data_IF_268644124331
#
_entry.id   IF_268644124331
#
_cell.length_a   1.000
_cell.length_b   1.000
_cell.length_c   1.000
_cell.angle_alpha   90.00
_cell.angle_beta   90.00
_cell.angle_gamma   90.00
#
_symmetry.space_group_name_H-M   'P 1'
#
loop_
_entity.id
_entity.type
_entity.pdbx_description
1 polymer ?
#
# COMPACT_ATOMS: atom_id res chain seq x y z
N UNK A 1 42.96 -9.64 -5.38
CA UNK A 1 42.34 -9.97 -4.17
C UNK A 1 40.99 -9.67 -3.43
N UNK A 2 40.16 -10.26 -3.22
CA UNK A 2 39.13 -10.46 -2.47
C UNK A 2 39.56 -11.40 -0.83
N UNK A 3 38.94 -10.42 -0.30
CA UNK A 3 38.76 -11.24 1.22
C UNK A 3 37.67 -11.04 1.41
N UNK A 4 36.83 -12.07 2.67
CA UNK A 4 35.73 -11.79 3.13
C UNK A 4 36.39 -11.04 4.61
N UNK A 5 35.07 -10.44 5.12
CA UNK A 5 35.10 -9.19 6.07
C UNK A 5 33.81 -10.28 6.36
N UNK A 6 34.16 -10.43 8.25
CA UNK A 6 32.86 -10.66 8.99
C UNK A 6 32.22 -9.69 9.04
N UNK A 7 30.65 -9.23 9.45
CA UNK A 7 29.56 -8.35 9.33
C UNK A 7 29.77 -7.93 10.72
N UNK A 8 29.51 -6.79 11.53
CA UNK A 8 29.22 -6.42 12.55
C UNK A 8 28.36 -7.43 13.09
N UNK A 9 28.31 -7.55 14.20
CA UNK A 9 26.93 -8.28 14.86
C UNK A 9 25.60 -7.60 15.36
N UNK A 10 24.75 -8.29 14.80
CA UNK A 10 23.10 -7.43 15.06
C UNK A 10 23.21 -7.40 16.80
N UNK A 11 22.34 -5.86 17.07
CA UNK A 11 22.46 -5.88 18.79
C UNK A 11 20.67 -5.04 18.44
N UNK A 12 19.76 -5.92 19.46
CA UNK A 12 18.37 -5.19 19.49
C UNK A 12 18.43 -4.11 19.71
N UNK A 13 17.49 -2.96 19.20
CA UNK A 13 17.53 -1.44 19.18
C UNK A 13 16.52 -1.67 20.30
N UNK A 14 15.09 -2.36 20.12
CA UNK A 14 14.25 -2.01 20.59
C UNK A 14 13.33 -3.57 20.84
N UNK A 15 12.18 -3.79 21.66
CA UNK A 15 11.29 -4.96 21.30
C UNK A 15 10.16 -3.98 21.75
N UNK A 16 9.46 -4.99 20.21
CA UNK A 16 7.84 -4.46 20.11
C UNK A 16 6.66 -5.29 20.61
N UNK A 17 5.76 -4.75 20.41
CA UNK A 17 4.36 -5.62 20.93
C UNK A 17 4.21 -6.76 20.13
N UNK A 18 4.87 -6.94 19.42
CA UNK A 18 5.28 -8.45 18.72
C UNK A 18 5.08 -8.36 17.40
N UNK A 19 5.39 -9.65 16.66
CA UNK A 19 6.07 -10.01 15.49
C UNK A 19 6.15 -8.46 14.38
N UNK A 20 6.98 -8.01 13.92
CA UNK A 20 7.25 -7.00 12.72
C UNK A 20 6.25 -7.54 11.84
N UNK A 21 6.00 -6.88 11.58
CA UNK A 21 4.72 -6.89 10.11
C UNK A 21 5.09 -5.88 8.98
N UNK A 22 5.63 -5.21 9.06
CA UNK A 22 6.33 -4.82 8.08
C UNK A 22 6.99 -3.15 8.53
N UNK A 23 7.37 -1.88 8.19
CA UNK A 23 7.95 -0.46 7.99
C UNK A 23 7.97 -0.10 7.16
N UNK A 24 8.04 1.38 7.01
CA UNK A 24 8.31 2.30 5.97
C UNK A 24 9.07 3.85 6.75
N UNK A 25 10.32 4.41 6.33
CA UNK A 25 10.48 5.42 6.12
C UNK A 25 9.58 6.60 5.67
N UNK A 26 9.06 7.39 6.86
CA UNK A 26 7.85 8.74 6.30
C UNK A 26 8.60 9.96 6.83
N UNK A 27 8.35 11.06 6.40
CA UNK A 27 8.91 12.33 6.82
C UNK A 27 9.96 12.14 7.88
N UNK A 28 11.20 11.46 7.27
CA UNK A 28 12.36 11.45 8.37
C UNK A 28 12.43 10.29 9.78
N UNK A 29 11.14 9.47 10.00
CA UNK A 29 11.31 9.37 10.74
C UNK A 29 10.63 7.63 10.89
N UNK A 30 11.13 6.51 11.27
CA UNK A 30 10.65 5.10 11.43
C UNK A 30 9.28 4.66 11.40
N UNK A 31 8.59 4.26 11.10
CA UNK A 31 7.44 3.35 11.15
C UNK A 31 6.96 1.92 10.95
N UNK A 32 6.34 1.22 11.48
CA UNK A 32 6.24 0.14 12.11
C UNK A 32 5.45 -0.35 12.57
N UNK A 33 4.79 -1.39 11.55
CA UNK A 33 3.41 -2.37 12.38
C UNK A 33 4.36 -3.05 13.48
N UNK A 34 4.09 -3.68 14.31
CA UNK A 34 4.32 -4.66 15.28
C UNK A 34 3.10 -5.15 16.28
N UNK A 35 3.12 -7.02 15.62
CA UNK A 35 1.78 -7.12 16.37
C UNK A 35 0.59 -6.26 15.54
N UNK A 36 -0.50 -6.07 16.82
CA UNK A 36 -1.22 -4.94 16.06
C UNK A 36 -1.49 -3.66 16.72
N UNK A 37 0.11 -3.02 16.79
CA UNK A 37 0.02 -1.37 16.58
C UNK A 37 0.92 -1.01 15.87
N UNK A 38 0.73 0.46 15.45
CA UNK A 38 1.00 1.05 14.74
C UNK A 38 2.50 1.66 15.71
N UNK A 39 3.70 1.96 15.67
CA UNK A 39 4.79 2.89 16.03
C UNK A 39 5.51 3.14 15.54
N UNK A 40 5.93 4.48 15.71
CA UNK A 40 7.67 5.21 15.12
C UNK A 40 8.11 4.59 16.50
N UNK A 41 9.66 4.26 15.51
CA UNK A 41 10.97 3.78 16.07
C UNK A 41 12.06 4.82 15.93
N UNK A 42 12.18 5.42 17.23
CA UNK A 42 13.25 6.63 17.27
C UNK A 42 14.75 5.87 17.38
N UNK A 43 16.21 6.63 16.90
CA UNK A 43 17.31 6.40 16.27
C UNK A 43 17.46 5.86 18.39
N UNK A 44 17.11 5.80 19.35
CA UNK A 44 17.51 5.70 20.53
C UNK A 44 16.75 4.22 20.91
N UNK A 45 16.05 3.78 19.96
CA UNK A 45 15.00 2.87 20.33
C UNK A 45 13.64 3.07 20.66
N UNK A 46 13.63 3.98 21.51
CA UNK A 46 12.21 4.24 21.92
C UNK A 46 11.10 4.45 20.90
N UNK A 47 9.99 3.68 21.37
CA UNK A 47 8.86 3.74 21.16
C UNK A 47 7.64 4.74 21.34
N UNK A 48 7.05 5.30 20.28
CA UNK A 48 5.92 6.06 20.42
C UNK A 48 4.48 5.35 19.61
N UNK A 49 3.55 4.87 20.21
CA UNK A 49 2.74 4.07 19.89
C UNK A 49 1.41 4.58 19.40
N UNK A 50 1.05 4.61 18.25
CA UNK A 50 -0.20 5.32 17.58
C UNK A 50 -1.73 4.81 17.36
N UNK A 51 -1.59 3.58 18.16
CA UNK A 51 -2.83 2.91 18.08
C UNK A 51 -2.74 1.49 17.28
N UNK A 52 -3.82 1.13 17.35
CA UNK A 52 -4.45 -0.34 16.60
C UNK A 52 -4.20 -0.40 15.47
N UNK A 53 -3.79 -1.57 14.84
CA UNK A 53 -4.69 -1.92 13.26
C UNK A 53 -4.05 -3.41 13.46
N UNK A 54 -5.56 -3.66 12.66
CA UNK A 54 -5.48 -4.87 12.48
C UNK A 54 -5.23 -6.06 11.62
N UNK A 55 -5.37 -7.45 11.61
CA UNK A 55 -4.77 -8.21 11.20
C UNK A 55 -3.48 -8.91 11.74
N UNK A 56 -2.88 -9.84 11.14
CA UNK A 56 -1.38 -10.62 11.54
C UNK A 56 -0.78 -10.65 10.37
N UNK A 57 -1.10 -10.94 9.41
CA UNK A 57 -0.21 -10.63 8.14
C UNK A 57 0.62 -9.71 8.41
N UNK A 58 1.54 -9.39 6.74
CA UNK A 58 1.57 -8.29 6.27
C UNK A 58 1.22 -6.89 6.28
N UNK A 59 2.14 -5.76 6.82
CA UNK A 59 1.27 -4.47 6.00
C UNK A 59 2.44 -3.94 4.93
N UNK A 60 1.45 -3.65 4.47
CA UNK A 60 1.60 -2.42 3.20
C UNK A 60 1.53 -1.18 3.82
N UNK A 61 2.52 -0.41 2.58
CA UNK A 61 2.31 1.14 3.20
C UNK A 61 2.56 2.05 1.89
N UNK A 62 2.02 3.20 1.76
CA UNK A 62 2.03 3.96 0.76
C UNK A 62 1.91 5.58 1.59
N UNK A 63 2.47 6.25 0.32
CA UNK A 63 2.85 7.67 1.44
C UNK A 63 2.12 9.00 0.66
N UNK A 64 1.19 9.82 0.66
CA UNK A 64 0.94 10.90 0.44
C UNK A 64 1.36 12.13 0.65
N UNK A 65 1.05 13.11 0.34
CA UNK A 65 2.16 14.45 1.09
C UNK A 65 1.37 14.92 2.56
N UNK A 66 0.16 14.68 2.87
CA UNK A 66 -0.71 14.72 3.99
C UNK A 66 -0.81 13.69 5.12
N UNK A 67 -0.74 12.45 4.11
CA UNK A 67 -0.82 10.56 4.93
C UNK A 67 -0.28 9.77 4.64
N UNK A 68 0.31 9.37 5.78
CA UNK A 68 1.18 7.33 5.55
C UNK A 68 -0.71 6.80 5.71
N UNK A 69 -0.77 5.99 4.63
CA UNK A 69 -1.50 4.66 4.44
C UNK A 69 -1.06 3.83 4.51
N UNK A 70 -1.46 2.99 5.99
CA UNK A 70 -0.92 1.86 6.26
C UNK A 70 -2.53 0.41 5.86
N UNK A 71 -2.03 -0.90 4.54
CA UNK A 71 -2.98 -1.30 4.56
C UNK A 71 -2.76 -2.57 5.58
N UNK A 72 -3.53 -3.15 5.90
CA UNK A 72 -3.34 -4.11 7.56
C UNK A 72 -5.08 -4.80 8.06
N UNK A 73 -4.50 -6.40 7.77
CA UNK A 73 -5.87 -6.73 8.08
C UNK A 73 -7.46 -6.38 7.26
N UNK A 74 -6.64 -6.26 6.19
CA UNK A 74 -8.21 -5.91 4.99
C UNK A 74 -8.53 -4.50 5.21
N UNK A 75 -8.02 -3.90 5.64
CA UNK A 75 -8.64 -2.28 6.44
C UNK A 75 -6.92 -1.41 5.79
N UNK A 76 -7.28 -0.15 5.47
CA UNK A 76 -6.62 0.99 5.29
C UNK A 76 -6.74 1.94 6.57
N UNK A 77 -5.51 2.42 7.19
CA UNK A 77 -5.53 3.06 8.04
C UNK A 77 -4.78 4.16 7.42
N UNK A 78 -5.36 5.74 7.85
CA UNK A 78 -4.53 7.04 7.58
C UNK A 78 -3.59 7.31 8.48
N UNK A 79 -2.78 7.72 8.76
CA UNK A 79 -2.08 8.50 9.59
C UNK A 79 -1.03 9.63 9.02
N UNK A 80 -1.97 11.00 9.85
CA UNK A 80 -1.74 12.14 9.52
C UNK A 80 -0.06 12.63 9.77
N UNK A 81 0.69 11.93 10.39
CA UNK A 81 1.59 12.07 11.53
C UNK A 81 1.54 12.50 13.15
N UNK A 82 0.24 12.58 13.69
CA UNK A 82 -0.30 12.56 15.06
C UNK A 82 -1.58 11.88 15.47
N UNK A 83 -2.77 11.52 14.39
CA UNK A 83 -3.36 10.62 14.40
C UNK A 83 -3.40 9.54 13.61
N UNK A 84 -3.84 8.40 14.01
CA UNK A 84 -4.11 7.01 13.21
C UNK A 84 -5.57 6.85 13.42
N UNK A 85 -6.32 7.03 11.90
CA UNK A 85 -7.63 6.63 11.66
C UNK A 85 -8.03 5.89 10.22
N UNK A 86 -8.89 4.81 11.05
CA UNK A 86 -8.90 3.88 9.81
C UNK A 86 -9.87 4.48 8.62
N UNK A 87 -9.95 4.14 7.29
CA UNK A 87 -10.92 4.46 6.52
C UNK A 87 -12.39 3.25 6.92
N UNK A 88 -13.47 3.91 7.52
CA UNK A 88 -14.50 2.94 7.74
C UNK A 88 -16.10 2.91 6.66
N UNK A 89 -15.25 3.48 5.25
CA UNK A 89 -16.32 3.73 4.45
C UNK A 89 -16.66 2.26 3.67
N UNK A 90 -17.88 1.41 3.58
CA UNK A 90 -18.62 0.36 3.70
C UNK A 90 -18.22 0.31 1.91
N UNK A 91 -18.38 1.10 1.00
CA UNK A 91 -17.87 1.03 -0.52
C UNK A 91 -16.21 0.96 -0.77
N UNK A 92 -15.69 0.66 0.40
CA UNK A 92 -13.91 0.25 0.00
C UNK A 92 -13.88 -0.83 0.37
N UNK A 93 -14.84 -1.54 0.98
CA UNK A 93 -14.69 -3.36 1.38
C UNK A 93 -13.16 -3.47 1.58
N UNK A 94 -12.97 -4.60 1.73
CA UNK A 94 -11.52 -5.25 1.99
C UNK A 94 -10.41 -5.08 0.98
N UNK A 95 -9.53 -4.65 1.72
CA UNK A 95 -8.47 -3.58 1.01
C UNK A 95 -7.01 -4.87 1.15
N UNK A 96 -6.96 -6.21 -0.06
CA UNK A 96 -5.87 -6.49 -0.13
C UNK A 96 -4.29 -5.57 -0.03
N UNK A 97 -3.91 -4.32 -1.44
CA UNK A 97 -3.04 -3.60 -0.85
C UNK A 97 -3.68 -2.02 -1.41
N UNK A 98 -2.73 -1.26 -1.11
CA UNK A 98 -3.05 0.05 -0.98
C UNK A 98 -1.88 1.02 -1.97
N UNK A 99 -1.74 1.45 -2.94
CA UNK A 99 -0.71 2.59 -3.50
C UNK A 99 -1.82 4.11 -4.08
N UNK A 100 -1.14 5.14 -3.69
CA UNK A 100 -1.39 6.98 -3.52
C UNK A 100 -0.89 7.08 -4.96
N UNK A 101 -1.94 7.27 -5.61
CA UNK A 101 -1.59 8.15 -7.26
C UNK A 101 -2.44 9.46 -7.21
N UNK A 102 -1.75 10.28 -8.06
CA UNK A 102 -2.15 11.12 -8.37
C UNK A 102 -3.89 12.16 -7.61
N UNK A 103 -3.70 11.94 -6.41
CA UNK A 103 -4.65 12.52 -5.33
C UNK A 103 -5.08 11.39 -4.74
N UNK A 104 -5.18 10.27 -5.17
CA UNK A 104 -6.51 9.32 -4.87
C UNK A 104 -5.79 7.99 -3.95
N UNK A 105 -6.12 7.30 -2.70
CA UNK A 105 -5.64 6.15 -2.57
C UNK A 105 -6.29 5.13 -3.13
N UNK A 106 -5.46 4.50 -3.87
CA UNK A 106 -6.01 2.92 -4.84
C UNK A 106 -5.97 2.10 -4.42
N UNK A 107 -7.16 1.09 -3.88
CA UNK A 107 -7.15 0.00 -3.07
C UNK A 107 -7.41 -1.29 -4.26
N UNK A 108 -7.48 -2.82 -3.99
CA UNK A 108 -7.79 -3.48 -4.58
C UNK A 108 -8.15 -4.83 -3.59
N UNK A 109 -9.57 -5.00 -3.59
CA UNK A 109 -10.27 -6.29 -3.19
C UNK A 109 -9.83 -7.68 -3.72
N UNK A 110 -8.80 -7.64 -4.96
CA UNK A 110 -8.39 -8.89 -5.84
C UNK A 110 -9.32 -9.11 -7.08
N UNK A 111 -10.67 -8.58 -7.24
CA UNK A 111 -11.33 -8.47 -8.25
C UNK A 111 -11.38 -7.22 -9.25
N UNK A 112 -11.48 -5.77 -8.00
CA UNK A 112 -11.75 -4.58 -8.75
C UNK A 112 -10.67 -3.55 -8.19
N UNK A 113 -10.48 -2.50 -8.38
CA UNK A 113 -9.48 -1.40 -8.25
C UNK A 113 -10.44 -0.12 -7.88
N UNK A 114 -10.11 0.14 -6.57
CA UNK A 114 -11.30 1.25 -5.82
C UNK A 114 -10.74 2.23 -5.58
N UNK A 115 -10.68 3.90 -5.34
CA UNK A 115 -10.17 4.36 -4.89
C UNK A 115 -10.95 5.57 -4.23
N UNK A 116 -10.27 6.07 -3.64
CA UNK A 116 -11.07 7.16 -2.42
C UNK A 116 -11.47 8.45 -3.29
N UNK A 117 -12.35 9.46 -3.01
CA UNK A 117 -12.51 10.79 -3.41
C UNK A 117 -11.54 11.54 -3.22
N UNK A 118 -11.09 12.48 -4.57
CA UNK A 118 -10.71 13.08 -4.37
C UNK A 118 -10.55 14.34 -3.74
N UNK A 119 -9.92 14.80 -2.47
CA UNK A 119 -9.91 15.72 -1.70
C UNK A 119 -10.48 15.13 -0.30
N UNK A 120 -10.73 14.26 -0.38
CA UNK A 120 -11.22 12.89 0.85
C UNK A 120 -11.13 11.94 0.76
N UNK A 121 -9.22 11.63 1.47
CA UNK A 121 -9.47 10.58 1.86
C UNK A 121 -10.23 9.29 2.23
N UNK A 122 -11.13 9.39 3.17
CA UNK A 122 -12.08 8.70 4.15
C UNK A 122 -13.14 8.10 3.00
N UNK A 123 -13.80 8.62 2.59
CA UNK A 123 -14.74 8.62 1.48
C UNK A 123 -14.32 7.88 0.05
N UNK A 124 -15.27 6.81 -0.36
CA UNK A 124 -15.35 6.13 -1.84
C UNK A 124 -16.52 6.27 -2.35
N UNK A 125 -16.46 6.57 -3.43
CA UNK A 125 -17.46 6.59 -4.84
C UNK A 125 -17.52 5.32 -5.00
N UNK A 126 -19.00 4.24 -4.46
CA UNK A 126 -19.02 3.01 -5.48
C UNK A 126 -19.09 2.80 -6.71
N UNK A 127 -19.32 3.83 -7.24
CA UNK A 127 -19.28 4.30 -9.03
C UNK A 127 -18.26 4.43 -10.00
N UNK A 128 -17.23 4.21 -8.61
CA UNK A 128 -15.56 4.64 -9.18
C UNK A 128 -14.71 3.68 -8.89
N UNK A 129 -15.09 2.51 -9.82
CA UNK A 129 -14.36 1.20 -9.58
C UNK A 129 -13.58 0.85 -11.12
N UNK A 130 -12.41 0.45 -10.90
CA UNK A 130 -11.96 0.00 -12.56
C UNK A 130 -11.78 -1.98 -12.57
N UNK A 131 -11.41 -2.53 -13.09
CA UNK A 131 -11.18 -4.38 -12.95
C UNK A 131 -9.78 -4.39 -13.72
N UNK A 132 -9.02 -5.35 -13.30
CA UNK A 132 -7.83 -5.96 -14.12
C UNK A 132 -8.51 -6.80 -14.90
N UNK A 133 -9.08 -7.12 -16.08
CA UNK A 133 -10.26 -8.28 -16.58
C UNK A 133 -9.46 -9.06 -18.12
N UNK A 134 -8.26 -8.24 -18.34
CA UNK A 134 -7.51 -9.25 -19.86
C UNK A 134 -7.41 -10.85 -19.29
N UNK A 135 -7.16 -10.92 -18.26
CA UNK A 135 -7.48 -12.43 -18.11
C UNK A 135 -8.18 -12.82 -16.28
N UNK A 136 -8.88 -13.83 -16.17
CA UNK A 136 -9.04 -13.80 -15.46
C UNK A 136 -8.49 -14.59 -14.40
N UNK A 137 -7.58 -13.30 -13.89
CA UNK A 137 -6.72 -13.38 -12.56
C UNK A 137 -6.63 -12.35 -11.70
N UNK A 138 -6.71 -12.76 -10.38
CA UNK A 138 -7.11 -11.49 -9.58
C UNK A 138 -5.55 -10.71 -8.96
N UNK A 139 -5.99 -9.75 -9.26
CA UNK A 139 -4.74 -8.68 -8.75
C UNK A 139 -4.21 -8.99 -7.16
N UNK A 140 -2.87 -8.78 -6.76
CA UNK A 140 -3.04 -9.35 -5.15
C UNK A 140 -1.81 -8.57 -4.79
N UNK A 141 -1.46 -7.11 -5.77
CA UNK A 141 -0.64 -6.16 -5.21
C UNK A 141 -0.92 -5.27 -6.38
N UNK A 142 -1.03 -3.74 -6.36
CA UNK A 142 -0.48 -2.61 -6.59
C UNK A 142 0.47 -1.66 -6.50
N UNK A 143 1.37 -1.37 -7.86
CA UNK A 143 2.40 -0.66 -7.49
C UNK A 143 2.31 0.49 -8.31
N UNK A 144 3.07 1.37 -7.99
CA UNK A 144 3.15 2.86 -9.24
C UNK A 144 4.69 2.70 -9.62
N UNK A 145 4.82 3.09 -10.76
CA UNK A 145 5.84 3.60 -11.28
C UNK A 145 5.57 4.67 -12.24
N UNK A 146 6.02 6.26 -11.75
CA UNK A 146 5.69 7.13 -12.70
C UNK A 146 4.35 7.82 -12.30
N UNK A 147 3.72 8.15 -13.24
CA UNK A 147 2.62 8.16 -13.01
C UNK A 147 1.82 7.01 -13.74
N UNK A 148 1.91 6.04 -13.37
CA UNK A 148 1.55 4.71 -13.83
C UNK A 148 0.78 4.00 -12.57
N UNK A 149 -0.25 3.11 -12.51
CA UNK A 149 -0.65 2.15 -11.51
C UNK A 149 -0.30 0.87 -12.22
N UNK A 150 0.28 -0.27 -11.68
CA UNK A 150 0.69 -1.52 -12.36
C UNK A 150 0.12 -2.27 -11.52
N UNK A 151 -1.54 -3.10 -11.90
CA UNK A 151 -2.19 -4.07 -11.54
C UNK A 151 -1.10 -4.89 -11.83
N UNK A 152 -1.11 -5.75 -10.60
CA UNK A 152 -0.21 -6.94 -10.38
C UNK A 152 -1.51 -8.14 -9.83
N UNK A 153 -1.40 -8.72 -11.21
CA UNK A 153 -1.94 -10.18 -10.80
C UNK A 153 -1.14 -11.56 -10.73
N UNK A 154 -1.99 -12.43 -10.32
CA UNK A 154 -0.88 -13.42 -10.07
C UNK A 154 -0.27 -14.20 -11.24
N UNK A 155 -0.61 -14.07 -12.70
CA UNK A 155 0.00 -14.36 -13.47
C UNK A 155 0.16 -13.33 -14.10
N UNK A 156 -0.57 -12.12 -14.75
CA UNK A 156 0.01 -11.10 -15.70
C UNK A 156 0.40 -9.59 -15.01
N UNK A 157 0.59 -8.43 -15.35
CA UNK A 157 0.64 -7.50 -15.12
C UNK A 157 -0.27 -5.97 -15.77
N UNK A 158 -1.22 -5.62 -15.67
CA UNK A 158 -2.34 -4.64 -16.17
C UNK A 158 -1.53 -3.06 -15.48
N UNK A 159 -1.38 -2.75 -16.64
CA UNK A 159 -1.27 -0.88 -16.42
C UNK A 159 -2.48 -0.20 -16.77
N UNK A 160 -2.40 0.78 -16.00
CA UNK A 160 -3.29 2.09 -15.96
C UNK A 160 -2.93 3.21 -15.55
N UNK A 161 -3.25 4.27 -16.43
CA UNK A 161 -2.75 5.55 -16.24
C UNK A 161 -4.00 6.80 -16.49
N UNK A 162 -4.11 7.66 -15.28
CA UNK A 162 -5.11 8.83 -15.31
C UNK A 162 -5.51 8.50 -16.65
N UNK A 163 -7.08 9.43 -16.69
CA UNK A 163 -7.46 9.78 -17.28
C UNK A 163 -7.80 11.35 -17.05
N UNK A 164 -8.09 12.23 -18.18
CA UNK A 164 -8.10 13.53 -17.99
C UNK A 164 -9.91 13.80 -18.27
N UNK A 165 -10.54 14.28 -17.40
CA UNK A 165 -11.52 14.39 -17.22
C UNK A 165 -12.83 13.32 -16.96
N UNK A 166 -12.59 12.37 -16.25
CA UNK A 166 -13.18 10.95 -15.93
C UNK A 166 -14.68 11.15 -15.62
N UNK A 167 -15.08 12.35 -15.91
CA UNK A 167 -16.37 12.72 -14.96
C UNK A 167 -16.96 11.75 -14.16
N UNK A 168 -18.11 11.26 -13.40
CA UNK A 168 -18.27 10.72 -12.62
C UNK A 168 -17.55 8.60 -12.43
N UNK A 169 -16.88 8.26 -13.57
CA UNK A 169 -16.67 7.57 -13.86
C UNK A 169 -14.78 6.96 -12.86
N UNK A 170 -14.51 5.88 -13.24
CA UNK A 170 -13.44 5.73 -12.77
C UNK A 170 -12.06 6.36 -12.91
N UNK A 171 -11.22 7.07 -12.38
CA UNK A 171 -9.98 8.08 -12.63
C UNK A 171 -8.83 7.48 -13.54
N UNK A 172 -8.87 6.41 -13.80
CA UNK A 172 -7.98 5.44 -14.37
C UNK A 172 -8.53 4.55 -15.69
N UNK A 173 -7.80 4.71 -16.61
CA UNK A 173 -7.82 3.65 -17.71
C UNK A 173 -6.85 2.72 -18.00
N UNK A 174 -6.86 1.42 -18.65
CA UNK A 174 -6.03 0.55 -19.20
C UNK A 174 -5.22 1.13 -19.92
N UNK A 175 -4.13 1.01 -20.49
CA UNK A 175 -3.56 1.41 -21.39
C UNK A 175 -2.90 0.45 -22.21
N UNK A 176 -3.60 0.60 -23.44
CA UNK A 176 -3.41 -0.89 -24.29
C UNK A 176 -2.58 -1.35 -25.05
N UNK A 177 -1.87 -2.64 -25.12
CA UNK A 177 -0.73 -3.21 -25.54
C UNK A 177 0.19 -2.99 -24.60
N UNK A 178 -0.27 -2.26 -23.14
CA UNK A 178 1.21 -2.20 -22.13
C UNK A 178 0.78 -3.18 -21.08
N UNK A 179 0.32 -4.99 -21.57
CA UNK A 179 -0.08 -5.86 -20.05
C UNK A 179 1.32 -6.61 -20.27
N UNK A 180 1.64 -7.51 -19.24
CA UNK A 180 3.21 -7.94 -19.14
C UNK A 180 2.33 -9.30 -18.67
N UNK A 181 3.09 -10.46 -19.44
CA UNK A 181 2.25 -11.80 -19.04
C UNK A 181 3.33 -12.70 -18.27
N UNK A 182 3.15 -12.01 -17.01
CA UNK A 182 4.09 -12.24 -15.75
C UNK A 182 3.54 -11.54 -14.50
N UNK A 183 3.01 -12.43 -13.40
CA UNK A 183 2.67 -11.80 -12.53
C UNK A 183 3.34 -11.58 -10.95
N UNK A 184 2.83 -11.85 -10.08
CA UNK A 184 3.01 -12.14 -8.79
C UNK A 184 2.67 -13.04 -7.98
N UNK A 185 3.15 -13.73 -6.67
CA UNK A 185 2.61 -14.21 -5.82
C UNK A 185 1.94 -13.42 -4.66
N UNK A 186 1.91 -12.54 -4.26
CA UNK A 186 1.28 -11.94 -3.46
C UNK A 186 2.28 -9.90 -3.37
N UNK A 187 1.74 -9.38 -2.83
CA UNK A 187 1.71 -8.15 -2.60
C UNK A 187 3.75 -7.87 -2.29
N UNK A 188 4.56 -8.66 -1.57
CA UNK A 188 5.61 -8.51 -1.25
C UNK A 188 6.76 -9.00 -2.50
N UNK A 189 6.29 -9.64 -3.64
CA UNK A 189 6.80 -10.44 -4.67
C UNK A 189 7.59 -8.89 -5.69
N UNK A 190 6.83 -8.30 -5.23
CA UNK A 190 7.11 -6.75 -6.06
C UNK A 190 7.48 -5.65 -5.96
N UNK A 191 8.30 -4.68 -5.99
CA UNK A 191 8.61 -4.03 -5.63
C UNK A 191 9.30 -2.60 -6.75
N UNK A 192 9.37 -1.40 -6.69
CA UNK A 192 9.77 -0.54 -7.56
C UNK A 192 11.26 -0.49 -7.14
N UNK A 193 12.07 -0.38 -7.91
CA UNK A 193 13.87 -0.33 -7.72
C UNK A 193 14.48 0.85 -8.78
N UNK A 194 14.91 1.94 -8.39
CA UNK A 194 16.04 3.06 -8.90
C UNK A 194 17.26 2.78 -8.76
#
# INVERSE_FOLDING_TARGET
EGYLRPAEGIVSLADGAGANRGGVRWRDRLYRVMGNRFLAVEENGALTDYGFVGGYDWATFTASFDYLAINAGGNIYLFDGTTLQQITDVDLGTSLDVEWINGYFMSTDGDSLIVTDLGNPFSVNPLKYGSSEISPDPVVSLQKLRNEVYAVNRYTVEVFAAVLNPGSGFPFARVEGAQIMKGAVGSRACCEFM
#
